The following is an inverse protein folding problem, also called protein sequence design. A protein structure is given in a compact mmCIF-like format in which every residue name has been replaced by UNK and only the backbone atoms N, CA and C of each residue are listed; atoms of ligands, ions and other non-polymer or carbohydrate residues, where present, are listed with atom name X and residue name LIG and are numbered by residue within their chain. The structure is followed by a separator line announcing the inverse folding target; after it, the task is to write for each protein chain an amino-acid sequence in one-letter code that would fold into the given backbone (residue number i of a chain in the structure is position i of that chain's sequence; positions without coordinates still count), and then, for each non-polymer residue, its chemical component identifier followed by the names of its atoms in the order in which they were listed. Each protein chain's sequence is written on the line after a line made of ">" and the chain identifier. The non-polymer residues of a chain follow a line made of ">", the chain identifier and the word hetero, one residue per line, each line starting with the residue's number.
data_IF_144349014834
#
_entry.id   IF_144349014834
#
_cell.length_a   1.000
_cell.length_b   1.000
_cell.length_c   1.000
_cell.angle_alpha   90.00
_cell.angle_beta   90.00
_cell.angle_gamma   90.00
#
_symmetry.space_group_name_H-M   'P 1'
#
loop_
_entity.id
_entity.type
_entity.pdbx_description
1 polymer ?
#
# COMPACT_ATOMS: atom_id res chain seq x y z
N UNK A 1 -3.94 -1.58 5.44
CA UNK A 1 -2.54 -1.64 5.73
C UNK A 1 -2.38 -1.72 7.67
N UNK A 2 -2.61 -0.05 7.71
CA UNK A 2 -2.50 -0.48 9.99
C UNK A 2 -3.35 -1.71 10.08
N UNK A 3 -4.48 -1.25 10.32
CA UNK A 3 -5.34 -1.65 11.12
C UNK A 3 -5.29 -3.63 10.75
N UNK A 4 -5.02 -4.15 9.34
CA UNK A 4 -4.65 -5.17 9.26
C UNK A 4 -3.52 -5.85 9.43
N UNK A 5 -2.61 -5.13 9.14
CA UNK A 5 -1.15 -6.02 8.88
C UNK A 5 -0.04 -5.24 9.96
N UNK A 6 -0.15 -4.19 10.13
CA UNK A 6 1.14 -3.38 10.97
C UNK A 6 0.75 -3.19 12.26
N UNK A 7 -0.52 -3.32 12.72
CA UNK A 7 -1.24 -2.58 14.09
C UNK A 7 -0.01 -3.26 15.18
N UNK A 8 -0.39 -4.50 15.62
CA UNK A 8 0.20 -5.39 16.09
C UNK A 8 1.91 -4.78 16.47
N UNK A 9 2.67 -4.39 15.53
CA UNK A 9 3.94 -4.26 15.56
C UNK A 9 4.42 -2.72 16.11
N UNK A 10 3.24 -1.90 14.99
CA UNK A 10 3.80 -0.45 15.53
C UNK A 10 2.86 -0.04 16.94
N UNK A 11 1.91 -0.72 17.40
CA UNK A 11 1.10 -0.24 18.69
C UNK A 11 2.64 -0.34 20.13
N UNK A 12 3.19 -1.96 19.84
CA UNK A 12 3.59 -2.75 20.71
C UNK A 12 5.21 -2.66 20.77
N UNK A 13 5.66 -2.59 19.51
CA UNK A 13 7.20 -1.87 19.05
C UNK A 13 7.43 -3.60 18.85
N UNK A 14 8.35 -2.95 17.69
CA UNK A 14 9.44 -4.93 17.02
C UNK A 14 9.97 -5.71 18.29
N UNK A 15 10.42 -5.23 19.47
CA UNK A 15 10.89 -5.91 20.51
C UNK A 15 10.15 -6.74 21.70
N UNK A 16 8.59 -6.24 21.16
CA UNK A 16 7.54 -6.90 22.18
C UNK A 16 7.67 -8.36 21.90
N UNK A 17 6.89 -8.96 22.79
CA UNK A 17 7.31 -10.59 23.25
C UNK A 17 6.10 -10.85 21.81
N UNK A 18 6.78 -12.01 21.28
CA UNK A 18 5.47 -12.44 20.46
C UNK A 18 3.83 -12.49 20.70
N UNK A 19 3.66 -13.32 21.88
CA UNK A 19 2.26 -13.71 22.43
C UNK A 19 1.98 -12.71 22.53
N UNK A 20 2.21 -11.32 22.65
CA UNK A 20 1.30 -9.86 22.89
C UNK A 20 1.13 -9.21 21.18
N UNK A 21 2.14 -9.42 20.69
CA UNK A 21 1.93 -8.45 19.33
C UNK A 21 1.29 -9.68 18.31
N UNK A 22 -0.06 -9.41 18.12
CA UNK A 22 -0.69 -9.66 17.99
C UNK A 22 -2.49 -9.19 17.72
N UNK A 23 -2.71 -9.68 17.36
CA UNK A 23 -4.42 -9.04 16.84
C UNK A 23 -5.25 -9.19 18.71
N UNK A 24 -5.08 -10.06 18.89
CA UNK A 24 -5.49 -10.60 20.46
C UNK A 24 -4.81 -9.75 21.73
N UNK A 25 -3.87 -9.53 21.16
CA UNK A 25 -3.10 -8.34 22.55
C UNK A 25 -3.60 -6.74 21.89
N UNK A 26 -3.65 -6.84 20.63
CA UNK A 26 -4.13 -5.73 20.60
C UNK A 26 -5.79 -5.06 20.96
N UNK A 27 -6.40 -5.96 20.80
CA UNK A 27 -8.14 -6.05 21.52
C UNK A 27 -8.18 -5.86 23.09
N UNK A 28 -7.12 -6.67 23.76
CA UNK A 28 -7.36 -6.27 24.98
C UNK A 28 -6.61 -5.14 25.52
N UNK A 29 -5.91 -4.38 24.83
CA UNK A 29 -5.00 -3.65 25.50
C UNK A 29 -5.07 -1.96 24.42
N UNK A 30 -5.77 -1.98 23.57
CA UNK A 30 -6.09 -1.18 22.33
C UNK A 30 -7.86 -1.51 22.15
N UNK A 31 -8.69 -1.36 22.72
CA UNK A 31 -10.20 -2.03 22.29
C UNK A 31 -10.97 -1.39 21.29
N UNK A 32 -10.40 0.19 22.11
CA UNK A 32 -11.16 1.02 21.00
C UNK A 32 -10.18 1.40 19.20
N UNK A 33 -9.08 0.95 19.44
CA UNK A 33 -8.43 0.81 18.20
C UNK A 33 -8.83 -0.34 17.29
N UNK A 34 -9.02 -1.69 17.67
CA UNK A 34 -9.54 -3.27 17.50
C UNK A 34 -10.79 -2.92 16.55
N UNK A 35 -11.60 -2.29 17.43
CA UNK A 35 -12.67 -2.12 17.09
C UNK A 35 -13.26 -1.36 16.10
N UNK A 36 -12.80 -0.06 15.95
CA UNK A 36 -12.79 0.84 14.60
C UNK A 36 -12.05 0.35 13.34
N UNK A 37 -10.94 -0.72 13.45
CA UNK A 37 -10.06 -1.43 12.54
C UNK A 37 -11.21 -1.93 11.93
N UNK A 38 -12.15 -3.11 12.77
CA UNK A 38 -12.81 -4.30 12.19
C UNK A 38 -14.19 -3.47 11.68
N UNK A 39 -14.36 -2.50 12.45
CA UNK A 39 -15.30 -1.61 11.31
C UNK A 39 -14.95 -1.32 9.87
N UNK A 40 -13.86 -0.50 10.16
CA UNK A 40 -13.15 -0.09 8.77
C UNK A 40 -13.06 -1.11 7.77
N UNK A 41 -12.90 -2.46 8.03
CA UNK A 41 -12.67 -3.65 7.38
C UNK A 41 -14.13 -4.19 7.08
N UNK A 42 -15.17 -4.15 7.60
CA UNK A 42 -16.54 -4.53 7.35
C UNK A 42 -16.48 -3.86 6.09
N UNK A 43 -16.63 -2.37 6.79
CA UNK A 43 -17.00 -1.01 5.45
C UNK A 43 -16.51 -1.43 4.24
N UNK A 44 -15.40 -1.48 3.66
CA UNK A 44 -14.10 -2.16 2.65
C UNK A 44 -14.82 -3.11 2.22
N UNK A 45 -15.56 -4.11 3.20
CA UNK A 45 -16.08 -5.52 2.42
C UNK A 45 -17.62 -5.05 1.52
N UNK A 46 -18.33 -4.44 2.09
CA UNK A 46 -19.55 -3.93 1.77
C UNK A 46 -19.05 -2.89 0.60
N UNK A 47 -18.34 -2.49 0.57
CA UNK A 47 -18.16 -1.68 -0.76
C UNK A 47 -17.31 -2.47 -1.93
N UNK A 48 -16.47 -3.62 -1.40
CA UNK A 48 -16.25 -4.82 -2.59
C UNK A 48 -18.13 -5.30 -3.17
N UNK A 49 -18.47 -5.98 -2.01
CA UNK A 49 -19.95 -6.05 -2.30
C UNK A 49 -20.99 -5.68 -3.74
N UNK A 50 -20.67 -4.74 -2.99
CA UNK A 50 -21.65 -3.79 -3.82
C UNK A 50 -21.07 -3.26 -5.41
N UNK A 51 -19.69 -3.33 -5.30
CA UNK A 51 -18.91 -3.23 -6.69
C UNK A 51 -18.47 -4.69 -7.69
N UNK A 52 -18.62 -5.65 -6.35
CA UNK A 52 -18.37 -6.69 -7.68
C UNK A 52 -19.24 -8.15 -7.01
N UNK A 53 -20.27 -7.51 -6.71
CA UNK A 53 -21.35 -8.75 -6.21
C UNK A 53 -20.73 -9.54 -5.31
N UNK A 54 -19.62 -9.86 -4.73
CA UNK A 54 -19.67 -10.52 -3.42
C UNK A 54 -18.15 -9.84 -3.13
N UNK A 55 -17.94 -10.52 -1.53
CA UNK A 55 -16.60 -9.85 -0.84
C UNK A 55 -15.73 -9.68 -0.87
N UNK A 56 -15.50 -11.42 -1.23
CA UNK A 56 -13.96 -12.21 -1.69
C UNK A 56 -13.84 -12.77 -2.98
N UNK A 57 -12.83 -12.49 -3.85
CA UNK A 57 -12.36 -12.73 -5.12
C UNK A 57 -13.40 -12.43 -6.00
N UNK A 58 -14.24 -10.75 -5.90
CA UNK A 58 -14.96 -10.11 -6.68
C UNK A 58 -14.65 -10.01 -7.84
N UNK A 59 -15.32 -10.13 -8.81
CA UNK A 59 -14.87 -10.02 -10.58
C UNK A 59 -15.50 -8.62 -10.82
N UNK A 60 -15.09 -7.55 -10.34
CA UNK A 60 -15.82 -6.18 -10.71
C UNK A 60 -15.06 -5.90 -12.67
N UNK A 61 -14.48 -5.94 -12.94
CA UNK A 61 -13.84 -5.65 -14.37
C UNK A 61 -13.60 -6.77 -15.19
N UNK A 62 -14.55 -6.86 -16.17
CA UNK A 62 -15.15 -7.84 -17.44
C UNK A 62 -14.45 -7.06 -18.92
N UNK A 63 -14.09 -7.61 -19.72
CA UNK A 63 -13.68 -7.03 -20.99
C UNK A 63 -14.86 -6.64 -21.29
N UNK A 64 -14.69 -5.35 -22.09
CA UNK A 64 -15.49 -4.35 -22.20
C UNK A 64 -16.39 -3.30 -21.08
N UNK A 65 -16.21 -4.03 -19.76
CA UNK A 65 -16.50 -2.85 -18.57
C UNK A 65 -16.52 -3.35 -17.20
N UNK A 66 -17.84 -3.58 -16.78
CA UNK A 66 -18.10 -4.24 -15.59
C UNK A 66 -19.27 -4.77 -15.08
N UNK A 67 -18.48 -5.87 -14.65
CA UNK A 67 -19.68 -6.89 -14.12
C UNK A 67 -20.73 -6.61 -13.25
N UNK A 68 -20.75 -5.76 -12.77
CA UNK A 68 -22.37 -4.91 -11.75
C UNK A 68 -22.30 -3.68 -11.56
N UNK A 69 -22.94 -3.09 -12.09
CA UNK A 69 -23.52 -1.69 -12.04
C UNK A 69 -23.50 -0.98 -10.48
N UNK A 70 -22.90 -0.48 -9.61
CA UNK A 70 -24.12 0.41 -8.79
C UNK A 70 -25.11 0.99 -8.93
N UNK A 71 -25.93 0.84 -8.47
CA UNK A 71 -27.41 1.29 -7.89
C UNK A 71 -27.32 2.41 -7.15
N UNK A 72 -28.33 3.39 -7.19
CA UNK A 72 -28.22 4.74 -6.68
C UNK A 72 -28.59 4.41 -4.97
N UNK A 73 -29.27 3.33 -4.43
CA UNK A 73 -29.69 2.44 -3.45
C UNK A 73 -28.24 2.63 -2.37
N UNK A 74 -27.70 1.41 -3.40
CA UNK A 74 -26.39 1.13 -2.93
C UNK A 74 -25.61 1.65 -2.72
N UNK A 75 -25.49 2.77 -3.16
CA UNK A 75 -24.24 4.27 -3.68
C UNK A 75 -24.99 4.69 -1.94
N UNK A 76 -26.44 4.83 -1.71
CA UNK A 76 -26.73 5.92 -0.30
C UNK A 76 -26.41 5.01 0.37
N UNK A 77 -26.51 3.74 0.64
CA UNK A 77 -26.39 2.68 1.70
C UNK A 77 -24.64 2.81 2.37
N UNK A 78 -24.04 2.85 1.08
CA UNK A 78 -22.45 3.10 1.27
C UNK A 78 -22.19 4.52 2.27
N UNK A 79 -23.26 5.56 1.32
CA UNK A 79 -22.62 6.84 2.23
C UNK A 79 -23.39 7.30 3.59
N UNK A 80 -24.04 6.26 4.19
CA UNK A 80 -24.86 6.86 5.67
C UNK A 80 -23.63 6.77 6.57
N UNK A 81 -22.84 6.01 6.39
CA UNK A 81 -21.39 5.93 7.19
C UNK A 81 -20.04 6.47 7.07
N UNK A 82 -20.20 7.16 5.89
CA UNK A 82 -19.11 7.66 5.17
C UNK A 82 -18.18 8.59 5.82
N UNK A 83 -18.91 9.72 6.48
CA UNK A 83 -18.37 10.55 7.49
C UNK A 83 -17.83 10.00 8.77
N UNK A 84 -18.19 8.81 8.99
CA UNK A 84 -17.57 8.23 10.73
C UNK A 84 -16.18 7.46 9.86
N UNK A 85 -16.44 6.57 8.76
CA UNK A 85 -14.99 6.40 7.96
C UNK A 85 -14.21 6.72 7.82
N UNK A 86 -14.14 7.96 6.96
CA UNK A 86 -13.31 9.45 6.72
C UNK A 86 -12.87 9.61 8.14
N UNK A 87 -13.68 9.93 9.11
CA UNK A 87 -13.03 10.27 10.56
C UNK A 87 -11.80 9.42 10.80
N UNK A 88 -12.40 8.41 11.30
CA UNK A 88 -11.42 6.90 11.72
C UNK A 88 -10.32 7.10 10.98
N UNK A 89 -10.33 6.75 9.64
CA UNK A 89 -9.24 6.75 8.61
C UNK A 89 -8.13 7.66 8.89
N UNK A 90 -8.66 9.56 9.34
CA UNK A 90 -7.94 10.45 9.84
C UNK A 90 -7.34 9.94 11.24
N UNK A 91 -7.88 9.57 12.06
CA UNK A 91 -7.50 8.89 13.21
C UNK A 91 -6.63 7.81 13.37
N UNK A 92 -6.45 7.16 12.30
CA UNK A 92 -5.51 6.42 11.79
C UNK A 92 -4.18 6.82 10.90
N UNK A 93 -4.20 7.67 10.71
CA UNK A 93 -2.97 8.56 10.12
C UNK A 93 -2.07 9.24 10.75
N UNK A 94 -3.03 10.12 12.19
CA UNK A 94 -2.84 10.72 13.02
C UNK A 94 -1.73 9.88 13.99
N UNK A 95 -2.72 9.19 14.62
CA UNK A 95 -1.84 7.59 15.21
C UNK A 95 -0.76 7.25 14.93
N UNK A 96 -0.77 6.90 13.62
CA UNK A 96 0.65 6.23 12.97
C UNK A 96 1.85 7.39 12.85
N UNK A 97 1.60 8.45 12.39
CA UNK A 97 2.23 10.38 12.56
C UNK A 97 2.66 10.10 13.98
N UNK A 98 2.24 9.84 14.68
CA UNK A 98 2.18 9.84 16.17
C UNK A 98 3.28 8.80 16.64
N UNK A 99 3.05 7.48 16.41
CA UNK A 99 4.28 6.16 16.81
C UNK A 99 5.04 6.63 15.99
N UNK A 100 5.49 6.94 14.74
CA UNK A 100 6.69 7.35 13.99
C UNK A 100 7.73 8.31 14.18
N UNK A 101 6.84 9.24 14.87
CA UNK A 101 7.41 10.54 15.54
C UNK A 101 7.64 9.98 17.14
N UNK A 102 7.42 9.14 17.90
CA UNK A 102 7.90 8.43 19.02
C UNK A 102 9.23 7.60 18.84
N UNK A 103 9.77 7.21 17.82
CA UNK A 103 11.02 6.18 17.85
C UNK A 103 11.64 6.77 16.25
N UNK A 104 11.64 8.27 16.01
CA UNK A 104 12.34 8.53 14.18
C UNK A 104 13.54 7.94 13.90
N UNK A 105 14.25 7.55 14.61
CA UNK A 105 15.02 7.00 14.95
C UNK A 105 15.47 5.90 14.03
N UNK A 106 14.99 4.44 14.85
CA UNK A 106 14.36 3.13 14.23
C UNK A 106 13.71 3.17 12.77
N UNK A 107 12.93 3.96 12.56
CA UNK A 107 12.03 3.94 11.30
C UNK A 107 12.65 4.67 10.50
N UNK A 108 13.58 5.81 10.15
CA UNK A 108 14.56 6.28 9.60
C UNK A 108 15.52 5.56 8.85
N UNK A 109 15.88 4.68 9.80
CA UNK A 109 17.01 3.88 9.26
C UNK A 109 16.73 2.24 9.09
N UNK A 110 15.28 1.84 9.30
CA UNK A 110 15.17 0.69 8.86
C UNK A 110 14.75 0.71 7.68
N UNK A 111 15.50 -0.67 7.24
CA UNK A 111 15.95 -1.26 5.78
C UNK A 111 16.27 -0.27 4.95
N UNK A 112 17.05 0.93 5.90
CA UNK A 112 17.43 2.20 4.18
C UNK A 112 18.90 1.33 4.06
N UNK A 113 18.96 1.37 2.60
CA UNK A 113 20.29 0.73 1.83
C UNK A 113 20.35 1.88 0.41
N UNK A 114 21.61 1.78 0.43
CA UNK A 114 21.81 2.75 -1.36
C UNK A 114 21.68 1.36 -2.09
N UNK A 115 20.96 2.21 -3.24
CA UNK A 115 20.41 1.36 -3.95
C UNK A 115 20.27 2.25 -5.50
N UNK A 116 20.32 2.22 -6.49
CA UNK A 116 19.96 3.00 -8.20
C UNK A 116 18.17 2.41 -7.91
N UNK A 117 17.84 3.63 -8.58
CA UNK A 117 16.13 3.74 -8.66
C UNK A 117 16.01 3.94 -10.05
N UNK A 118 14.44 3.09 -10.29
CA UNK A 118 14.22 3.09 -11.73
C UNK A 118 12.84 3.65 -11.41
N UNK A 119 12.19 4.28 -12.57
CA UNK A 119 10.50 4.60 -12.81
C UNK A 119 10.65 5.14 -14.27
N UNK A 120 8.82 5.23 -14.20
CA UNK A 120 8.21 6.07 -15.45
C UNK A 120 8.43 7.36 -15.03
N UNK A 121 8.81 8.39 -15.99
CA UNK A 121 8.65 9.83 -15.59
C UNK A 121 8.35 10.33 -17.10
N UNK A 122 7.74 11.31 -16.66
CA UNK A 122 7.38 12.02 -17.77
C UNK A 122 8.30 13.57 -17.86
N UNK A 123 8.58 14.29 -18.85
CA UNK A 123 9.40 15.21 -19.22
C UNK A 123 9.62 15.99 -17.80
N UNK A 124 8.62 16.48 -17.57
CA UNK A 124 8.52 16.96 -16.10
C UNK A 124 9.38 16.52 -14.95
N UNK A 125 9.14 15.14 -14.71
CA UNK A 125 10.20 14.75 -13.85
C UNK A 125 8.72 14.34 -12.93
N UNK A 126 7.38 13.72 -13.31
CA UNK A 126 6.46 13.53 -12.41
C UNK A 126 6.26 12.41 -12.90
N UNK A 127 6.22 11.11 -12.05
CA UNK A 127 6.00 10.04 -11.90
C UNK A 127 4.75 9.72 -13.15
N UNK A 128 4.79 8.86 -13.93
CA UNK A 128 3.74 8.44 -15.04
C UNK A 128 3.78 6.99 -16.07
N UNK A 129 2.75 6.33 -14.76
CA UNK A 129 2.86 4.79 -15.56
C UNK A 129 2.55 4.45 -17.08
N UNK A 130 2.00 5.15 -17.40
CA UNK A 130 1.31 4.91 -18.77
C UNK A 130 1.87 5.26 -19.94
N UNK A 131 1.92 7.06 -19.93
CA UNK A 131 3.24 7.17 -21.39
C UNK A 131 4.70 8.10 -20.89
N UNK A 132 4.93 7.45 -19.38
CA UNK A 132 6.22 7.87 -19.02
C UNK A 132 7.85 7.25 -19.58
N UNK A 133 8.55 7.91 -19.91
CA UNK A 133 9.92 6.93 -20.42
C UNK A 133 10.91 6.83 -19.01
N UNK A 134 11.82 5.43 -19.25
CA UNK A 134 12.43 5.29 -18.16
C UNK A 134 13.47 6.00 -17.58
N UNK A 135 13.53 6.61 -16.51
CA UNK A 135 14.68 7.16 -15.98
C UNK A 135 15.26 6.53 -15.19
N UNK A 136 16.76 6.15 -15.05
CA UNK A 136 17.50 5.50 -13.85
C UNK A 136 18.06 6.60 -12.87
N UNK A 137 18.40 6.01 -11.85
CA UNK A 137 19.29 7.34 -10.71
C UNK A 137 20.01 6.20 -10.03
N UNK A 138 21.30 7.02 -9.66
CA UNK A 138 22.32 6.77 -8.29
C UNK A 138 21.71 6.77 -7.20
N UNK A 139 22.03 6.68 -5.85
CA UNK A 139 21.84 6.93 -5.02
C UNK A 139 21.74 8.20 -4.67
N UNK A 140 22.90 9.13 -5.34
CA UNK A 140 23.16 10.52 -5.02
C UNK A 140 22.25 11.40 -5.89
N UNK A 141 21.33 10.59 -6.89
CA UNK A 141 20.28 11.38 -7.92
C UNK A 141 20.88 12.05 -8.91
N UNK A 142 22.30 11.66 -9.24
CA UNK A 142 22.79 11.63 -10.49
C UNK A 142 22.12 10.78 -11.52
N UNK A 143 21.97 11.23 -12.83
CA UNK A 143 20.96 10.54 -13.21
C UNK A 143 22.06 9.19 -14.35
N UNK A 144 21.27 8.20 -14.64
CA UNK A 144 22.01 6.97 -15.24
C UNK A 144 21.61 6.87 -16.65
N UNK A 145 20.61 6.98 -17.00
CA UNK A 145 19.73 7.22 -18.11
C UNK A 145 18.20 8.10 -17.96
N UNK A 146 17.79 8.64 -19.24
CA UNK A 146 16.65 9.33 -18.83
C UNK A 146 15.64 9.36 -20.23
N UNK A 147 14.33 9.25 -20.13
CA UNK A 147 13.88 9.41 -21.10
C UNK A 147 13.86 7.97 -22.16
N UNK A 148 14.30 6.59 -21.76
CA UNK A 148 14.33 5.79 -22.37
C UNK A 148 12.80 4.97 -22.85
N UNK A 149 12.51 4.89 -24.47
CA UNK A 149 11.65 3.97 -24.30
C UNK A 149 11.45 2.64 -24.09
N UNK A 150 10.57 2.85 -22.84
CA UNK A 150 10.09 1.39 -22.11
C UNK A 150 10.60 0.09 -23.32
N UNK A 151 9.60 0.02 -24.15
CA UNK A 151 9.69 -0.39 -25.11
C UNK A 151 10.83 -1.43 -25.84
N UNK A 152 12.06 -0.72 -25.14
CA UNK A 152 13.63 -0.94 -25.70
C UNK A 152 14.40 -1.11 -24.30
N UNK A 153 13.63 -1.35 -23.37
CA UNK A 153 14.25 -1.35 -22.02
C UNK A 153 15.67 -2.23 -22.15
N UNK A 154 15.58 -3.24 -22.67
CA UNK A 154 16.38 -4.58 -22.44
C UNK A 154 18.01 -4.06 -23.23
N UNK A 155 18.11 -2.70 -24.00
CA UNK A 155 19.29 -1.66 -24.31
C UNK A 155 20.26 -1.45 -23.33
N UNK A 156 19.58 -1.09 -22.22
CA UNK A 156 19.55 -0.28 -20.23
C UNK A 156 19.82 -1.01 -19.29
N UNK A 157 18.87 -2.33 -19.62
CA UNK A 157 18.73 -3.44 -18.38
C UNK A 157 18.77 -4.57 -18.74
N UNK A 158 20.29 -5.17 -18.52
CA UNK A 158 20.19 -6.82 -18.10
C UNK A 158 19.48 -7.57 -17.46
N UNK A 159 19.21 -8.75 -17.28
CA UNK A 159 19.15 -9.83 -16.30
C UNK A 159 19.60 -10.85 -15.96
N UNK A 160 19.66 -11.16 -14.58
CA UNK A 160 20.54 -11.89 -13.56
C UNK A 160 19.54 -13.38 -13.03
N UNK A 161 19.98 -14.18 -13.11
CA UNK A 161 19.45 -15.68 -12.98
C UNK A 161 20.50 -15.71 -11.46
N UNK A 162 20.04 -15.94 -10.45
CA UNK A 162 20.42 -16.45 -8.67
C UNK A 162 20.04 -17.74 -8.45
N UNK A 163 20.71 -18.60 -8.29
CA UNK A 163 20.26 -20.34 -7.67
C UNK A 163 19.68 -20.37 -6.34
N UNK A 164 19.28 -18.93 -5.68
CA UNK A 164 18.58 -18.78 -4.55
C UNK A 164 16.92 -18.33 -5.03
N UNK A 165 16.84 -18.08 -6.21
CA UNK A 165 15.58 -17.51 -6.38
C UNK A 165 15.10 -17.43 -7.72
N UNK A 166 14.02 -17.87 -8.09
CA UNK A 166 12.98 -18.16 -9.39
C UNK A 166 12.78 -16.54 -9.89
N UNK A 167 13.34 -15.81 -9.37
CA UNK A 167 13.28 -13.82 -9.81
C UNK A 167 14.69 -13.73 -11.02
N UNK A 168 13.96 -13.09 -11.34
CA UNK A 168 15.26 -12.48 -12.31
C UNK A 168 15.55 -11.08 -11.81
N UNK A 169 17.02 -10.85 -11.29
CA UNK A 169 17.39 -9.08 -10.75
C UNK A 169 17.85 -8.65 -12.26
N UNK A 170 17.24 -7.46 -12.45
CA UNK A 170 17.69 -6.49 -13.37
C UNK A 170 18.84 -5.87 -12.37
N UNK A 171 20.34 -5.31 -13.50
CA UNK A 171 21.17 -4.66 -13.40
C UNK A 171 21.25 -3.84 -14.53
#
# INVERSE_FOLDING_TARGET
>A
HFFHLASPDLLFGFDSPMEKRNIVGVAAEYPDIARKGVLLRKYGQEVIRHTAGKRIHGTGSVPGGVNKSLTAAERDELQKDIYQIIAWSRDAVRLVRQLFEQDLETYRSFGTFEARTLSLVRADGAMDLYHGGLRAQHADGSTIFDHVDYGHYWEQISEEVKAWSYMKFPY
#
